data_IF_115540491278
#
_entry.id   IF_115540491278
#
_cell.length_a   1.000
_cell.length_b   1.000
_cell.length_c   1.000
_cell.angle_alpha   90.00
_cell.angle_beta   90.00
_cell.angle_gamma   90.00
#
_symmetry.space_group_name_H-M   'P 1'
#
loop_
_entity.id
_entity.type
_entity.pdbx_description
1 polymer ?
#
# COMPACT_ATOMS: atom_id res chain seq x y z
N UNK A 1 7.17 -21.17 -56.61
CA UNK A 1 8.19 -20.90 -56.28
C UNK A 1 8.08 -19.45 -54.95
N UNK A 2 7.83 -19.91 -53.77
CA UNK A 2 7.79 -19.12 -52.73
C UNK A 2 9.06 -17.88 -52.58
N UNK A 3 8.79 -16.51 -53.32
CA UNK A 3 9.68 -15.88 -52.95
C UNK A 3 9.08 -14.60 -51.51
N UNK A 4 9.60 -15.49 -50.56
CA UNK A 4 9.96 -14.79 -49.50
C UNK A 4 10.87 -13.24 -49.07
N UNK A 5 10.73 -12.50 -49.07
CA UNK A 5 10.90 -10.95 -49.05
C UNK A 5 12.24 -11.58 -47.65
N UNK A 6 13.31 -11.34 -47.88
CA UNK A 6 14.56 -11.54 -46.89
C UNK A 6 14.43 -10.85 -45.35
N UNK A 7 13.90 -9.66 -45.58
CA UNK A 7 13.69 -8.23 -44.65
C UNK A 7 13.30 -8.56 -44.26
N UNK A 8 11.88 -9.68 -43.60
CA UNK A 8 11.29 -10.38 -42.77
C UNK A 8 12.08 -11.63 -41.76
N UNK A 9 13.30 -12.10 -41.94
CA UNK A 9 14.15 -12.94 -41.73
C UNK A 9 14.33 -12.24 -40.06
N UNK A 10 13.44 -12.61 -39.25
CA UNK A 10 13.37 -11.81 -37.88
C UNK A 10 13.91 -13.04 -37.36
N UNK A 11 15.25 -13.98 -37.16
CA UNK A 11 16.20 -14.10 -36.11
C UNK A 11 15.85 -13.23 -34.82
N UNK A 12 15.12 -13.21 -34.17
CA UNK A 12 15.32 -12.81 -32.73
C UNK A 12 16.38 -13.51 -31.85
N UNK A 13 17.48 -12.70 -32.43
CA UNK A 13 18.51 -12.28 -31.56
C UNK A 13 18.03 -11.50 -30.26
N UNK A 14 17.02 -11.84 -29.23
CA UNK A 14 16.96 -11.09 -27.83
C UNK A 14 18.34 -10.84 -27.70
N UNK A 15 19.11 -9.60 -27.49
CA UNK A 15 20.06 -8.70 -26.73
C UNK A 15 19.03 -8.65 -25.56
N UNK A 16 19.41 -9.64 -24.97
CA UNK A 16 19.24 -9.50 -23.17
C UNK A 16 20.15 -8.52 -22.20
N UNK A 17 20.02 -7.37 -22.61
CA UNK A 17 20.79 -6.21 -21.83
C UNK A 17 20.95 -6.43 -20.77
N UNK A 18 22.10 -6.95 -20.53
CA UNK A 18 22.82 -7.55 -19.47
C UNK A 18 22.69 -6.64 -17.72
N UNK A 19 22.88 -4.79 -18.31
CA UNK A 19 23.27 -4.31 -17.34
C UNK A 19 21.67 -2.81 -17.30
N UNK A 20 21.14 -3.37 -17.06
CA UNK A 20 19.77 -2.33 -16.46
C UNK A 20 19.94 -1.88 -15.22
N UNK A 21 20.63 -0.45 -15.13
CA UNK A 21 21.07 -0.16 -13.59
C UNK A 21 19.47 0.49 -13.25
N UNK A 22 19.07 0.16 -12.00
CA UNK A 22 17.37 0.06 -11.66
C UNK A 22 17.26 2.05 -11.79
N UNK A 23 16.56 2.40 -12.51
CA UNK A 23 15.89 3.48 -12.53
C UNK A 23 15.78 4.69 -11.15
N UNK A 24 16.38 5.64 -11.26
CA UNK A 24 16.31 6.50 -9.89
C UNK A 24 15.41 6.78 -9.51
N UNK A 25 14.73 6.55 -8.49
CA UNK A 25 13.23 6.20 -8.18
C UNK A 25 13.41 8.13 -7.18
N UNK A 26 11.90 8.33 -7.28
CA UNK A 26 12.11 9.59 -6.84
C UNK A 26 11.98 9.97 -5.43
N UNK A 27 12.72 10.19 -4.64
CA UNK A 27 12.94 10.96 -3.03
C UNK A 27 11.13 10.98 -2.36
N UNK A 28 10.51 11.59 -3.31
CA UNK A 28 8.80 12.22 -2.80
C UNK A 28 8.09 11.15 -3.31
N UNK A 29 8.54 10.11 -3.88
CA UNK A 29 7.51 8.54 -4.42
C UNK A 29 6.69 7.89 -3.09
N UNK A 30 5.35 8.34 -3.06
CA UNK A 30 4.22 7.69 -1.72
C UNK A 30 4.31 6.27 -2.35
N UNK A 31 4.56 5.51 -1.22
CA UNK A 31 4.37 3.83 -1.18
C UNK A 31 2.55 3.93 -1.11
N UNK A 32 2.05 2.58 -1.85
CA UNK A 32 0.82 2.08 -1.99
C UNK A 32 0.62 1.28 -0.69
N UNK A 33 0.08 1.16 0.50
CA UNK A 33 -0.80 0.02 1.11
C UNK A 33 -2.00 -0.57 1.07
N UNK A 34 -2.21 -1.44 0.28
CA UNK A 34 -3.48 -2.10 -0.16
C UNK A 34 -3.82 -2.77 0.90
N UNK A 35 -5.44 -2.60 2.06
CA UNK A 35 -5.48 -2.49 2.89
C UNK A 35 -7.31 -3.24 3.56
N UNK A 36 -6.83 -4.90 3.55
CA UNK A 36 -7.88 -5.09 3.54
C UNK A 36 -9.68 -4.79 4.67
N UNK A 37 -10.77 -4.35 4.04
CA UNK A 37 -11.66 -3.78 5.11
C UNK A 37 -13.04 -4.85 4.72
N UNK A 38 -13.93 -4.42 5.51
CA UNK A 38 -15.35 -5.01 5.76
C UNK A 38 -16.14 -3.80 4.98
N UNK A 39 -17.26 -4.26 4.73
CA UNK A 39 -18.32 -3.49 3.95
C UNK A 39 -18.69 -2.39 4.68
N UNK A 40 -19.18 -2.29 6.49
CA UNK A 40 -19.11 -1.44 7.30
C UNK A 40 -18.39 -0.51 7.62
N UNK A 41 -16.89 -1.52 7.34
CA UNK A 41 -15.55 -0.03 7.96
C UNK A 41 -15.63 0.98 6.26
N UNK A 42 -16.16 0.05 5.52
CA UNK A 42 -15.92 1.01 4.16
C UNK A 42 -16.98 1.70 3.89
N UNK A 43 -18.01 1.63 4.72
CA UNK A 43 -19.03 2.45 4.44
C UNK A 43 -18.61 3.68 5.40
N UNK A 44 -17.78 3.66 6.88
CA UNK A 44 -17.51 4.47 7.72
C UNK A 44 -16.43 5.26 7.35
N UNK A 45 -15.22 4.54 6.73
CA UNK A 45 -14.59 5.45 6.20
C UNK A 45 -15.04 6.29 5.24
N UNK A 46 -15.86 6.04 4.21
CA UNK A 46 -16.69 6.74 3.27
C UNK A 46 -17.19 7.84 3.87
N UNK A 47 -18.30 7.30 4.77
CA UNK A 47 -18.90 8.51 5.49
C UNK A 47 -18.15 9.81 6.07
N UNK A 48 -17.19 8.87 6.74
CA UNK A 48 -16.65 10.27 7.27
C UNK A 48 -15.53 10.55 5.91
N UNK A 49 -14.95 10.39 5.17
CA UNK A 49 -14.39 11.04 4.54
C UNK A 49 -15.12 11.70 3.50
N UNK A 50 -16.41 11.99 3.40
CA UNK A 50 -17.21 12.40 2.85
C UNK A 50 -17.74 14.21 3.46
N UNK A 51 -17.63 13.70 5.24
CA UNK A 51 -17.73 14.54 6.24
C UNK A 51 -16.71 15.83 6.14
N UNK A 52 -15.43 15.36 5.94
CA UNK A 52 -14.10 16.21 5.79
C UNK A 52 -14.12 16.72 4.30
N UNK A 53 -14.50 16.57 3.33
CA UNK A 53 -14.73 16.99 1.68
C UNK A 53 -14.10 16.41 1.02
N UNK A 54 -13.24 15.30 1.51
CA UNK A 54 -11.72 14.70 1.12
C UNK A 54 -12.06 13.34 0.41
N UNK A 55 -11.20 12.71 -0.14
CA UNK A 55 -11.54 11.41 -1.00
C UNK A 55 -10.85 10.13 -0.06
N UNK A 56 -11.44 8.99 -0.47
CA UNK A 56 -11.44 8.06 0.88
C UNK A 56 -9.97 7.75 1.08
N UNK A 57 -9.29 8.10 0.14
CA UNK A 57 -7.67 7.61 -0.62
C UNK A 57 -7.21 8.21 0.63
N UNK A 58 -7.65 9.57 0.85
CA UNK A 58 -6.69 10.85 1.39
C UNK A 58 -6.83 10.63 2.60
N UNK A 59 -8.45 9.92 3.15
CA UNK A 59 -8.51 10.23 4.37
C UNK A 59 -8.03 8.90 4.87
N UNK A 60 -7.95 7.68 4.55
CA UNK A 60 -7.28 6.45 4.73
C UNK A 60 -5.80 7.24 5.28
N UNK A 61 -5.18 7.78 4.27
CA UNK A 61 -3.42 7.91 4.07
C UNK A 61 -3.17 8.96 4.96
N UNK A 62 -4.25 9.68 5.72
CA UNK A 62 -4.35 10.90 6.82
C UNK A 62 -4.59 10.02 7.91
N UNK A 63 -5.56 8.87 8.30
CA UNK A 63 -5.95 8.27 9.72
C UNK A 63 -4.47 7.54 9.95
N UNK A 64 -3.89 6.61 8.56
CA UNK A 64 -2.89 5.95 8.86
C UNK A 64 -1.63 6.72 9.73
N UNK A 65 -1.67 7.81 9.29
CA UNK A 65 -0.50 8.82 9.56
C UNK A 65 -0.34 9.32 10.96
N UNK A 66 -1.53 9.55 11.18
CA UNK A 66 -1.99 9.99 12.48
C UNK A 66 -1.45 8.87 13.55
N UNK A 67 -2.06 8.20 13.21
CA UNK A 67 -2.41 6.71 14.27
C UNK A 67 -0.74 6.07 14.58
N UNK A 68 0.00 6.22 13.59
CA UNK A 68 1.06 6.20 13.39
C UNK A 68 2.65 6.83 14.17
N UNK A 69 1.93 8.29 14.45
CA UNK A 69 2.53 9.18 15.35
C UNK A 69 2.10 9.42 16.91
N UNK A 70 1.16 7.87 17.51
CA UNK A 70 1.42 7.68 18.63
C UNK A 70 2.20 7.10 19.37
N UNK A 71 2.57 7.37 20.59
CA UNK A 71 3.77 6.40 21.07
C UNK A 71 3.90 5.23 21.40
N UNK A 72 2.37 5.20 21.70
CA UNK A 72 1.87 3.73 22.48
C UNK A 72 1.40 3.03 21.35
N UNK A 73 1.70 3.07 20.31
CA UNK A 73 1.46 2.79 18.58
C UNK A 73 1.96 0.89 19.05
N UNK A 74 2.99 0.69 19.15
CA UNK A 74 3.88 -0.73 19.37
C UNK A 74 3.14 -1.71 20.23
N UNK A 75 2.02 -0.82 21.34
CA UNK A 75 1.62 -1.60 22.07
C UNK A 75 0.10 -1.91 21.97
N UNK A 76 -0.42 -1.80 20.90
CA UNK A 76 -1.14 -2.30 20.53
C UNK A 76 -1.95 -3.50 20.47
N UNK A 77 -3.19 -3.77 20.86
CA UNK A 77 -3.32 -5.24 20.70
C UNK A 77 -3.43 -5.86 19.01
N UNK A 78 -3.04 -7.51 19.26
CA UNK A 78 -2.71 -7.62 17.90
C UNK A 78 -4.50 -8.09 17.26
N UNK A 79 -4.47 -7.49 16.24
CA UNK A 79 -6.02 -7.58 15.68
C UNK A 79 -5.91 -9.26 14.61
N UNK A 80 -6.64 -10.20 14.58
CA UNK A 80 -6.94 -11.20 13.27
C UNK A 80 -6.75 -10.42 12.15
N UNK A 81 -5.56 -11.14 11.39
CA UNK A 81 -6.13 -10.13 9.63
C UNK A 81 -6.63 -11.32 8.76
N UNK A 82 -8.02 -10.78 8.49
CA UNK A 82 -8.73 -11.61 7.16
C UNK A 82 -8.80 -10.60 6.32
N UNK A 83 -8.22 -11.39 5.43
CA UNK A 83 -8.29 -11.03 3.66
C UNK A 83 -9.84 -10.95 3.24
N UNK A 84 -10.60 -9.92 3.31
CA UNK A 84 -12.17 -9.63 2.62
C UNK A 84 -11.78 -9.61 1.09
N UNK A 85 -11.34 -9.68 0.61
CA UNK A 85 -10.55 -9.39 -1.12
C UNK A 85 -11.40 -7.65 -1.47
N UNK A 86 -11.73 -6.64 0.06
CA UNK A 86 -12.21 -5.40 -0.75
C UNK A 86 -10.98 -4.56 -0.09
N UNK A 87 -10.55 -3.83 -1.00
CA UNK A 87 -9.15 -3.36 -0.10
C UNK A 87 -9.21 -1.33 -0.34
N UNK A 88 -8.97 -0.83 0.24
CA UNK A 88 -8.90 0.57 0.37
C UNK A 88 -7.16 0.79 0.47
N UNK A 89 -7.00 1.82 -0.69
CA UNK A 89 -5.53 2.38 -0.98
C UNK A 89 -5.40 3.11 0.05
N UNK A 90 -4.00 3.33 0.85
CA UNK A 90 -3.36 4.17 1.34
C UNK A 90 -1.73 4.24 1.37
N UNK A 91 -1.68 5.92 0.48
CA UNK A 91 -0.80 6.73 -0.33
C UNK A 91 0.38 6.94 1.38
N UNK A 92 1.12 6.34 1.69
CA UNK A 92 2.10 6.56 2.44
C UNK A 92 3.13 7.31 2.16
N UNK A 93 3.88 8.46 2.64
CA UNK A 93 4.83 8.99 2.52
C UNK A 93 6.03 8.34 2.63
N UNK A 94 7.30 8.47 2.52
CA UNK A 94 8.26 7.67 2.78
C UNK A 94 8.62 7.65 4.29
N UNK A 95 8.39 8.29 5.13
CA UNK A 95 8.58 8.28 6.44
C UNK A 95 7.84 7.49 7.51
N UNK A 96 6.33 7.79 7.12
CA UNK A 96 5.36 6.95 7.50
C UNK A 96 5.34 5.29 7.23
N UNK A 97 5.61 4.93 5.85
CA UNK A 97 5.97 3.73 5.26
C UNK A 97 7.14 2.94 6.13
N UNK A 98 8.20 3.58 6.46
CA UNK A 98 8.93 3.34 6.86
C UNK A 98 8.68 2.37 8.21
N UNK A 99 8.34 3.74 9.51
CA UNK A 99 7.55 3.35 10.50
C UNK A 99 6.54 2.31 10.44
N UNK A 100 6.00 2.07 9.62
CA UNK A 100 4.66 1.05 9.41
C UNK A 100 5.89 -0.12 8.96
N UNK A 101 6.85 -0.14 8.46
CA UNK A 101 7.46 -1.36 8.10
C UNK A 101 7.94 -1.59 9.78
N UNK A 102 8.91 -1.21 10.16
CA UNK A 102 9.43 -1.27 11.47
C UNK A 102 8.04 -1.97 12.72
N UNK A 103 7.14 -1.23 12.55
CA UNK A 103 6.02 -1.67 13.03
C UNK A 103 6.05 -3.37 13.10
N UNK A 104 5.28 -3.66 11.53
CA UNK A 104 5.56 -4.71 11.26
C UNK A 104 6.30 -5.74 11.23
N UNK A 105 7.41 -5.44 11.17
CA UNK A 105 9.07 -6.29 11.52
C UNK A 105 8.86 -6.86 13.42
N UNK A 106 8.34 -5.40 14.00
CA UNK A 106 8.43 -5.79 15.69
C UNK A 106 7.49 -6.76 16.25
N UNK A 107 6.21 -6.45 15.01
CA UNK A 107 4.96 -7.34 15.35
C UNK A 107 5.17 -8.60 14.55
N UNK A 108 6.21 -8.90 13.87
CA UNK A 108 6.42 -10.09 13.08
C UNK A 108 5.31 -10.47 12.00
N UNK A 109 4.57 -9.41 11.48
CA UNK A 109 3.26 -9.38 10.21
C UNK A 109 3.83 -9.01 9.26
N UNK A 110 2.89 -9.11 8.10
CA UNK A 110 2.98 -8.41 7.29
C UNK A 110 2.79 -6.81 6.92
N UNK A 111 3.18 -5.85 5.80
CA UNK A 111 2.77 -4.29 5.85
C UNK A 111 1.22 -4.52 5.56
N UNK A 112 0.80 -5.01 4.85
CA UNK A 112 -0.61 -5.17 5.27
C UNK A 112 -1.72 -5.53 6.49
N UNK A 113 -0.98 -6.48 7.03
CA UNK A 113 -1.51 -6.53 8.48
C UNK A 113 -1.22 -6.14 9.85
N UNK A 114 0.14 -5.25 9.91
CA UNK A 114 0.67 -4.23 10.34
C UNK A 114 -0.63 -3.33 10.20
N UNK A 115 -0.58 -2.26 8.84
CA UNK A 115 -1.69 -1.46 9.09
C UNK A 115 -3.41 -1.78 8.92
N UNK A 116 -3.77 -2.94 8.80
CA UNK A 116 -4.90 -3.48 9.20
C UNK A 116 -4.95 -3.53 11.05
N UNK A 117 -3.71 -3.36 11.62
CA UNK A 117 -3.91 -3.41 13.19
C UNK A 117 -4.17 -1.97 13.46
N UNK A 118 -3.33 -1.03 12.77
CA UNK A 118 -3.68 0.27 12.57
C UNK A 118 -5.21 0.82 12.88
N UNK A 119 -5.26 0.52 11.82
CA UNK A 119 -7.12 1.13 11.04
C UNK A 119 -7.57 0.31 12.21
N UNK A 120 -7.71 -1.06 12.19
CA UNK A 120 -8.67 -1.54 13.45
C UNK A 120 -8.87 -0.82 14.96
N UNK A 121 -7.61 -0.24 15.46
CA UNK A 121 -7.16 0.52 16.49
C UNK A 121 -7.96 2.09 16.26
N UNK A 122 -8.18 2.30 15.05
CA UNK A 122 -8.31 4.00 14.61
C UNK A 122 -9.45 3.99 15.20
N UNK A 123 -10.03 3.02 14.02
CA UNK A 123 -11.89 2.92 14.19
C UNK A 123 -12.06 2.86 15.61
N UNK A 124 -11.58 2.31 16.22
CA UNK A 124 -12.24 1.90 17.84
C UNK A 124 -12.18 3.09 18.05
N UNK A 125 -11.03 4.01 18.26
CA UNK A 125 -10.85 5.69 18.95
C UNK A 125 -11.46 6.85 18.70
N UNK A 126 -12.38 6.52 17.01
CA UNK A 126 -13.18 7.27 16.12
C UNK A 126 -14.79 7.24 17.03
#
# INVERSE_FOLDING_TARGET
MSNVNPMFSFSRKSTTITNQQPRKTRSDKKKDVKIPVNEIQRQLIRSSAFQQNITTTQYMSKLITEHLGIDYISEIHAYEYKDTKKYIHAKLEQGAHSKLVQLAIEWGVSQRAAATRILCFALRTM
#
